data_IF_520296656661
#
_entry.id   IF_520296656661
#
_cell.length_a   1.000
_cell.length_b   1.000
_cell.length_c   1.000
_cell.angle_alpha   90.00
_cell.angle_beta   90.00
_cell.angle_gamma   90.00
#
_symmetry.space_group_name_H-M   'P 1'
#
loop_
_entity.id
_entity.type
_entity.pdbx_description
1 polymer ?
#
# COMPACT_ATOMS: atom_id res chain seq x y z
N UNK A 1 -2.83 3.48 31.79
CA UNK A 1 -2.42 2.91 30.61
C UNK A 1 -3.21 3.59 29.18
N UNK A 2 -2.73 4.60 28.36
CA UNK A 2 -3.65 5.47 27.32
C UNK A 2 -4.12 3.96 26.25
N UNK A 3 -4.93 3.93 26.05
CA UNK A 3 -5.44 3.32 25.04
C UNK A 3 -4.87 3.81 23.65
N UNK A 4 -4.23 3.00 23.09
CA UNK A 4 -4.07 3.41 21.79
C UNK A 4 -5.14 3.61 20.91
N UNK A 5 -5.46 4.13 20.45
CA UNK A 5 -6.45 4.81 19.42
C UNK A 5 -6.08 4.22 18.25
N UNK A 6 -6.69 2.98 17.64
CA UNK A 6 -6.83 2.47 16.17
C UNK A 6 -7.55 3.02 15.23
N UNK A 7 -6.55 3.79 13.94
CA UNK A 7 -7.56 3.95 12.92
C UNK A 7 -8.53 3.19 12.54
N UNK A 8 -9.55 4.00 11.68
CA UNK A 8 -10.80 2.94 10.87
C UNK A 8 -10.80 3.52 9.91
N UNK A 9 -10.73 1.50 8.66
CA UNK A 9 -11.33 1.94 7.62
C UNK A 9 -12.54 2.44 7.33
N UNK A 10 -12.75 2.71 6.15
CA UNK A 10 -14.31 3.19 5.73
C UNK A 10 -15.05 2.27 5.88
N UNK A 11 -14.46 0.69 5.71
CA UNK A 11 -15.52 -0.44 6.01
C UNK A 11 -15.85 -0.91 7.08
N UNK A 12 -15.10 -0.39 8.14
CA UNK A 12 -15.01 -0.71 9.82
C UNK A 12 -16.73 -1.58 10.14
N UNK A 13 -17.62 -0.82 9.88
CA UNK A 13 -18.95 -0.86 10.27
C UNK A 13 -19.16 -1.92 9.38
N UNK A 14 -19.11 -2.36 8.72
CA UNK A 14 -19.47 -3.24 7.07
C UNK A 14 -18.83 -4.41 8.04
N UNK A 15 -17.53 -4.58 8.01
CA UNK A 15 -17.53 -5.83 8.63
C UNK A 15 -17.65 -6.19 9.92
N UNK A 16 -17.50 -5.52 11.22
CA UNK A 16 -18.71 -5.63 12.56
C UNK A 16 -19.89 -6.28 11.82
N UNK A 17 -20.31 -5.88 11.08
CA UNK A 17 -21.87 -6.22 10.67
C UNK A 17 -22.10 -7.62 10.09
N UNK A 18 -21.29 -7.98 9.25
CA UNK A 18 -20.55 -8.94 8.50
C UNK A 18 -20.23 -10.25 9.75
N UNK A 19 -19.79 -9.62 10.92
CA UNK A 19 -19.14 -10.91 11.92
C UNK A 19 -17.88 -10.76 11.69
N UNK A 20 -16.81 -10.15 11.57
CA UNK A 20 -15.92 -9.68 11.32
C UNK A 20 -15.43 -9.92 12.60
N UNK A 21 -14.02 -10.56 13.63
CA UNK A 21 -13.36 -10.73 13.91
C UNK A 21 -12.49 -9.58 14.16
N UNK A 22 -12.18 -8.23 14.97
CA UNK A 22 -11.74 -7.43 14.84
C UNK A 22 -10.23 -7.21 15.79
N UNK A 23 -8.92 -7.13 14.58
CA UNK A 23 -8.12 -6.77 15.58
C UNK A 23 -6.62 -5.80 15.18
N UNK A 24 -5.66 -5.26 16.13
CA UNK A 24 -4.88 -4.37 15.72
C UNK A 24 -4.49 -4.96 14.74
N UNK A 25 -3.67 -3.94 13.60
CA UNK A 25 -2.75 -4.09 12.07
C UNK A 25 -2.48 -3.13 11.77
N UNK A 26 -1.41 -3.03 11.87
CA UNK A 26 -0.22 -2.35 11.67
C UNK A 26 -1.19 -0.54 11.88
N UNK A 27 -1.77 -0.18 12.91
CA UNK A 27 -2.30 0.75 13.63
C UNK A 27 -3.95 0.87 13.42
N UNK A 28 -4.30 0.30 12.78
CA UNK A 28 -5.28 0.15 12.44
C UNK A 28 -6.41 -1.07 13.02
N UNK A 29 -7.64 -0.81 12.98
CA UNK A 29 -8.75 -1.68 13.14
C UNK A 29 -9.22 -2.56 12.51
N UNK A 30 -8.32 -4.10 12.12
CA UNK A 30 -8.59 -4.45 10.51
C UNK A 30 -9.63 -5.52 11.16
N UNK A 31 -10.43 -6.45 9.86
CA UNK A 31 -10.86 -7.38 9.97
C UNK A 31 -9.36 -8.82 9.79
N UNK A 32 -9.61 -9.76 10.96
CA UNK A 32 -8.81 -10.55 11.41
C UNK A 32 -9.58 -12.22 10.34
N UNK A 33 -10.95 -12.78 10.45
CA UNK A 33 -11.66 -13.22 10.35
C UNK A 33 -13.05 -13.05 10.16
N UNK A 34 -14.02 -14.14 9.42
CA UNK A 34 -15.49 -13.80 9.20
C UNK A 34 -15.47 -15.57 10.05
N UNK A 35 -16.97 -15.89 10.25
CA UNK A 35 -17.43 -16.97 10.27
C UNK A 35 -16.68 -18.54 9.93
N UNK A 36 -16.27 -18.30 8.83
CA UNK A 36 -15.75 -19.21 8.26
C UNK A 36 -14.40 -19.80 8.96
N UNK A 37 -14.28 -18.40 9.50
CA UNK A 37 -12.62 -19.00 10.08
C UNK A 37 -11.51 -18.84 9.44
N UNK A 38 -10.48 -17.93 9.54
CA UNK A 38 -8.98 -18.28 9.02
C UNK A 38 -8.84 -19.13 7.70
N UNK A 39 -8.79 -20.58 7.81
CA UNK A 39 -8.71 -21.62 7.59
C UNK A 39 -9.99 -22.07 6.74
N UNK A 40 -11.16 -22.06 6.74
CA UNK A 40 -12.00 -21.79 5.50
C UNK A 40 -11.80 -20.64 5.16
N UNK A 41 -11.49 -19.36 5.40
CA UNK A 41 -11.89 -17.88 4.23
C UNK A 41 -10.44 -18.37 2.99
N UNK A 42 -9.26 -19.16 3.99
CA UNK A 42 -7.84 -19.01 2.85
C UNK A 42 -8.37 -19.88 1.75
N UNK A 43 -9.16 -21.32 2.09
CA UNK A 43 -9.47 -22.26 1.22
C UNK A 43 -10.57 -21.46 0.49
N UNK A 44 -11.56 -20.88 0.59
CA UNK A 44 -12.09 -20.22 -0.26
C UNK A 44 -11.51 -19.59 -0.61
N UNK A 45 -10.51 -18.72 -0.55
CA UNK A 45 -10.18 -17.90 -1.99
C UNK A 45 -9.06 -18.54 -2.83
N UNK A 46 -8.45 -19.90 -2.53
CA UNK A 46 -8.28 -20.69 -2.89
C UNK A 46 -8.69 -21.09 -4.68
N UNK A 47 -9.99 -21.38 -4.07
CA UNK A 47 -10.77 -22.22 -5.42
C UNK A 47 -12.12 -21.33 -5.57
N UNK A 48 -12.14 -19.98 -5.20
CA UNK A 48 -13.14 -19.07 -5.50
C UNK A 48 -12.33 -17.52 -5.15
N UNK A 49 -12.96 -16.84 -5.73
CA UNK A 49 -12.95 -15.31 -5.72
C UNK A 49 -13.49 -14.69 -4.27
N UNK A 50 -12.19 -13.87 -3.78
CA UNK A 50 -12.40 -13.61 -2.21
C UNK A 50 -12.05 -11.94 -2.77
N UNK A 51 -12.79 -10.82 -1.82
CA UNK A 51 -12.61 -9.61 -1.41
C UNK A 51 -12.13 -9.10 -0.01
N UNK A 52 -11.20 -8.29 -0.39
CA UNK A 52 -10.14 -8.15 0.58
C UNK A 52 -10.42 -6.58 0.95
N UNK A 53 -10.62 -5.84 1.97
CA UNK A 53 -10.12 -4.53 2.70
C UNK A 53 -8.78 -4.47 2.62
N UNK A 54 -8.21 -3.25 1.27
CA UNK A 54 -7.40 -2.88 1.82
C UNK A 54 -6.84 -1.25 1.88
N UNK A 55 -8.08 -0.66 2.45
CA UNK A 55 -7.97 0.71 2.76
C UNK A 55 -7.19 1.78 3.73
N UNK A 56 -6.37 0.48 4.36
CA UNK A 56 -5.45 0.78 5.51
C UNK A 56 -3.85 1.14 4.86
N UNK A 57 -3.61 0.77 3.25
CA UNK A 57 -2.74 1.20 2.49
C UNK A 57 -2.15 2.58 2.15
N UNK A 58 -1.34 3.13 2.68
CA UNK A 58 -1.17 4.32 1.51
C UNK A 58 -1.50 4.12 -0.10
N UNK A 59 -2.09 5.17 -0.34
CA UNK A 59 -1.63 5.76 -1.57
C UNK A 59 -1.32 6.95 -2.05
N UNK A 60 -0.83 7.02 -2.71
CA UNK A 60 0.50 7.93 -3.20
C UNK A 60 0.08 8.58 -4.76
N UNK A 61 -0.22 9.81 -5.39
CA UNK A 61 -0.34 9.98 -6.80
C UNK A 61 1.25 11.23 -7.02
N UNK A 62 1.99 10.99 -7.88
CA UNK A 62 2.78 11.31 -8.53
C UNK A 62 3.11 11.96 -9.45
N UNK A 63 3.03 13.55 -9.88
CA UNK A 63 2.56 14.32 -11.14
C UNK A 63 4.06 14.77 -11.31
N UNK A 64 4.90 14.26 -12.83
CA UNK A 64 6.16 15.73 -13.33
C UNK A 64 6.70 14.55 -14.23
N UNK A 65 7.27 15.09 -14.87
CA UNK A 65 7.83 15.01 -16.72
C UNK A 65 8.76 13.91 -16.34
N UNK A 66 9.58 13.62 -14.76
CA UNK A 66 10.71 13.24 -14.56
C UNK A 66 10.18 11.99 -13.64
N UNK A 67 8.89 11.40 -12.96
CA UNK A 67 8.50 11.46 -11.97
C UNK A 67 9.30 9.49 -11.91
N UNK A 68 9.24 9.18 -13.43
CA UNK A 68 9.45 7.57 -13.33
C UNK A 68 11.24 7.61 -13.58
N UNK A 69 11.66 8.50 -14.45
CA UNK A 69 13.37 8.36 -14.02
C UNK A 69 13.97 9.12 -12.33
N UNK A 70 13.39 9.39 -11.23
CA UNK A 70 13.77 10.17 -10.21
C UNK A 70 13.23 8.89 -9.59
N UNK A 71 12.15 8.12 -9.54
CA UNK A 71 11.98 7.13 -8.86
C UNK A 71 12.78 6.09 -9.11
N UNK A 72 13.06 5.69 -10.19
CA UNK A 72 14.31 4.58 -10.20
C UNK A 72 15.63 4.69 -9.65
N UNK A 73 16.13 6.34 -9.00
CA UNK A 73 17.03 6.23 -7.53
C UNK A 73 17.06 5.93 -6.49
N UNK A 74 15.49 5.28 -6.10
CA UNK A 74 15.24 4.59 -4.53
C UNK A 74 15.05 3.10 -5.21
N UNK A 75 14.63 2.73 -6.51
CA UNK A 75 14.13 0.97 -6.52
C UNK A 75 14.85 0.60 -7.67
N UNK A 76 15.17 -0.61 -7.43
CA UNK A 76 16.23 -1.38 -8.66
C UNK A 76 15.17 -1.86 -9.55
N UNK A 77 13.87 -1.15 -9.90
CA UNK A 77 13.73 -1.25 -11.08
C UNK A 77 13.25 -0.39 -12.40
N UNK A 78 13.62 -1.16 -13.37
CA UNK A 78 13.40 -0.03 -14.71
C UNK A 78 12.14 0.32 -15.04
N UNK A 79 11.83 1.63 -14.34
CA UNK A 79 10.02 1.81 -14.60
C UNK A 79 9.58 2.80 -15.59
N UNK A 80 11.44 3.21 -16.59
CA UNK A 80 10.75 3.90 -17.82
C UNK A 80 10.10 2.77 -18.35
N UNK A 81 10.39 1.97 -18.82
CA UNK A 81 10.08 0.85 -19.74
C UNK A 81 8.85 0.45 -19.36
N UNK A 82 8.20 0.62 -18.18
CA UNK A 82 6.96 0.39 -17.99
C UNK A 82 5.93 1.03 -18.66
N UNK A 83 4.61 0.46 -19.16
CA UNK A 83 3.76 0.74 -20.05
C UNK A 83 2.87 1.26 -19.15
N UNK A 84 1.66 2.51 -19.73
CA UNK A 84 0.53 2.94 -19.31
C UNK A 84 -0.08 2.18 -19.01
N UNK A 85 -0.62 1.88 -17.47
CA UNK A 85 -1.93 0.56 -17.19
C UNK A 85 -1.30 -0.39 -16.76
N UNK A 86 0.43 -0.19 -16.23
CA UNK A 86 1.10 -1.66 -15.69
C UNK A 86 1.49 -0.96 -14.79
N UNK A 87 1.79 -2.38 -13.70
CA UNK A 87 1.90 -1.94 -12.50
C UNK A 87 3.99 -2.66 -12.21
N UNK A 88 4.59 -2.57 -11.22
CA UNK A 88 5.77 -3.15 -11.38
C UNK A 88 5.87 -3.64 -9.70
N UNK A 89 5.64 -4.51 -8.61
CA UNK A 89 6.03 -4.54 -7.45
C UNK A 89 7.67 -4.45 -7.31
N UNK A 90 8.51 -3.51 -6.44
CA UNK A 90 9.26 -3.63 -6.50
C UNK A 90 9.58 -2.98 -4.70
N UNK A 91 10.95 -2.59 -4.62
CA UNK A 91 11.38 -2.45 -2.70
C UNK A 91 11.97 -0.92 -3.48
N UNK A 92 11.63 -0.37 -2.06
CA UNK A 92 12.84 1.27 -1.94
C UNK A 92 14.21 0.33 -1.08
N UNK A 93 15.30 1.42 -1.90
CA UNK A 93 16.07 0.50 -1.30
C UNK A 93 17.42 1.82 -0.77
N UNK A 94 18.27 1.03 0.57
CA UNK A 94 19.21 2.68 0.58
C UNK A 94 20.52 2.27 -0.16
N UNK A 95 21.57 2.93 0.29
CA UNK A 95 22.61 3.84 -0.61
C UNK A 95 23.42 1.73 -0.76
N UNK A 96 23.38 0.70 0.65
CA UNK A 96 23.99 -0.41 0.18
C UNK A 96 23.15 -1.11 -0.63
N UNK A 97 21.90 -0.87 -0.79
CA UNK A 97 21.53 -1.79 -1.33
C UNK A 97 20.36 -2.50 -0.41
N UNK A 98 20.41 -2.28 0.87
CA UNK A 98 19.27 -2.80 1.74
C UNK A 98 18.07 -2.39 1.19
N UNK A 99 17.00 -3.13 1.73
CA UNK A 99 15.57 -2.86 1.52
C UNK A 99 15.29 -2.11 2.67
N UNK A 100 14.62 -1.12 2.15
CA UNK A 100 13.70 -0.40 3.54
C UNK A 100 12.18 -1.08 3.38
N UNK A 101 11.36 -0.86 2.53
CA UNK A 101 9.76 -1.52 2.11
C UNK A 101 9.75 -2.22 1.31
N UNK A 102 8.75 -2.19 0.64
CA UNK A 102 7.82 -3.12 -0.76
C UNK A 102 6.94 -1.99 -0.80
N UNK A 103 6.79 -1.84 -2.55
CA UNK A 103 5.88 -0.96 -2.86
C UNK A 103 5.01 -1.35 -4.19
N UNK A 104 4.20 -1.11 -5.42
CA UNK A 104 3.53 -1.22 -6.10
C UNK A 104 3.98 0.22 -7.07
N UNK A 105 4.21 0.53 -7.89
CA UNK A 105 4.24 1.30 -8.79
C UNK A 105 3.38 0.99 -10.50
N UNK A 106 2.29 2.11 -9.74
CA UNK A 106 1.62 1.65 -11.71
C UNK A 106 1.87 3.04 -12.30
N UNK A 107 1.57 3.08 -13.34
CA UNK A 107 2.23 3.85 -14.87
C UNK A 107 0.49 4.60 -15.24
N UNK A 108 0.22 5.45 -14.63
CA UNK A 108 -1.23 5.96 -15.27
C UNK A 108 -0.86 6.86 -16.24
N UNK A 109 -2.21 7.05 -17.18
CA UNK A 109 -2.00 8.16 -17.99
C UNK A 109 -2.45 9.97 -17.15
N UNK A 110 -1.03 10.35 -16.97
CA UNK A 110 -0.30 11.87 -16.65
C UNK A 110 -0.17 11.46 -15.29
N UNK A 111 0.04 10.38 -14.79
CA UNK A 111 0.84 10.28 -13.24
C UNK A 111 0.86 8.84 -13.02
N UNK A 112 2.01 8.47 -11.88
CA UNK A 112 2.17 7.29 -11.56
C UNK A 112 1.50 7.08 -9.98
N UNK A 113 0.93 6.28 -9.91
CA UNK A 113 0.33 5.45 -8.75
C UNK A 113 1.06 4.64 -7.59
N UNK A 114 1.59 5.23 -6.62
CA UNK A 114 2.34 4.19 -5.36
C UNK A 114 1.28 3.43 -4.59
N UNK A 115 1.43 2.27 -4.41
CA UNK A 115 0.90 2.00 -3.16
C UNK A 115 2.01 1.15 -2.26
N UNK A 116 1.67 1.87 -0.91
CA UNK A 116 2.34 1.91 -0.04
C UNK A 116 1.94 0.73 1.61
N UNK A 117 2.86 0.08 1.98
CA UNK A 117 2.09 -0.49 3.19
C UNK A 117 1.71 0.39 4.37
N UNK A 118 0.72 -0.11 4.96
CA UNK A 118 0.27 0.69 6.00
C UNK A 118 1.24 0.95 7.69
N UNK A 119 2.16 -0.21 7.40
CA UNK A 119 2.77 0.24 8.63
C UNK A 119 3.81 1.12 8.20
N UNK A 120 4.80 1.62 7.36
CA UNK A 120 5.82 1.93 7.02
C UNK A 120 5.73 3.25 5.98
N UNK A 121 4.16 3.62 5.58
CA UNK A 121 3.59 4.98 4.89
C UNK A 121 4.32 5.79 5.06
N UNK A 122 4.31 6.37 6.53
CA UNK A 122 4.68 7.66 6.90
C UNK A 122 6.41 8.15 6.76
N UNK A 123 6.98 6.86 7.09
CA UNK A 123 8.39 6.77 6.47
C UNK A 123 8.52 6.68 5.00
N UNK A 124 8.00 6.24 4.26
CA UNK A 124 7.94 6.14 2.78
C UNK A 124 7.91 7.54 1.94
N UNK A 125 6.69 7.95 2.32
CA UNK A 125 6.07 9.08 2.13
C UNK A 125 7.12 10.47 2.32
N UNK A 126 7.81 9.98 3.40
CA UNK A 126 9.09 11.30 3.78
C UNK A 126 10.25 10.82 2.54
N UNK A 127 10.29 9.67 2.55
CA UNK A 127 11.99 9.35 1.84
C UNK A 127 11.11 10.11 0.32
N UNK A 128 9.96 9.97 -0.32
CA UNK A 128 9.41 10.24 -1.68
C UNK A 128 9.79 12.01 -1.46
N UNK A 129 9.38 12.20 -0.46
CA UNK A 129 9.08 13.60 -0.51
C UNK A 129 10.51 14.58 -0.32
N UNK A 130 11.40 13.45 0.32
CA UNK A 130 12.55 14.46 0.38
C UNK A 130 13.64 14.30 -1.12
N UNK A 131 13.34 13.00 -1.65
CA UNK A 131 14.48 12.55 -2.83
C UNK A 131 13.75 12.78 -4.27
N UNK A 132 12.23 13.54 -4.27
CA UNK A 132 11.73 13.82 -5.35
C UNK A 132 11.05 14.91 -5.72
N UNK A 133 11.19 15.48 -7.12
CA UNK A 133 10.83 17.24 -7.04
C UNK A 133 9.72 17.28 -8.28
N UNK A 134 8.47 16.90 -7.11
CA UNK A 134 7.27 16.47 -8.61
C UNK A 134 6.25 16.82 -7.28
N UNK A 135 4.66 16.69 -7.66
CA UNK A 135 3.67 17.10 -7.34
C UNK A 135 3.18 15.49 -6.68
N UNK A 136 3.61 15.99 -5.19
CA UNK A 136 2.65 14.36 -4.73
C UNK A 136 1.17 14.34 -3.48
N UNK A 137 0.43 14.08 -4.10
CA UNK A 137 -0.48 14.15 -3.63
C UNK A 137 -0.78 12.37 -2.98
N UNK A 138 -1.53 13.10 -1.30
CA UNK A 138 -1.77 11.64 -0.57
C UNK A 138 -2.98 11.33 -0.55
N UNK A 139 -3.33 10.30 -0.92
CA UNK A 139 -4.99 10.16 -0.67
C UNK A 139 -5.84 9.34 0.13
#
# INVERSE_FOLDING_TARGET
MSQIKLEKTPLEMLHKENGATMVEFAGYNMPLQYRLGIKGEHLHARSKSGLFDVSHMGQVRLRGESVLKDLERLVPSDLQALEVGRMRYTVFTNEWGGIIDDLIVTRCDGYVLLVLNAAFKEADITLIRKNLNCEIEVM
#
